data_IF_062207600526
#
_entry.id   IF_062207600526
#
_cell.length_a   1.000
_cell.length_b   1.000
_cell.length_c   1.000
_cell.angle_alpha   90.00
_cell.angle_beta   90.00
_cell.angle_gamma   90.00
#
_symmetry.space_group_name_H-M   'P 1'
#
loop_
_entity.id
_entity.type
_entity.pdbx_description
1 polymer ?
#
# COMPACT_ATOMS: atom_id res chain seq x y z
N UNK A 1 -20.83 39.02 5.24
CA UNK A 1 -22.15 37.78 6.06
C UNK A 1 -23.25 38.36 4.32
N UNK A 2 -23.16 38.02 3.77
CA UNK A 2 -24.24 37.98 2.19
C UNK A 2 -25.47 37.60 2.99
N UNK A 3 -26.10 38.09 2.91
CA UNK A 3 -27.88 37.24 2.81
C UNK A 3 -28.30 36.25 2.10
N UNK A 4 -28.10 36.20 1.13
CA UNK A 4 -28.28 35.18 0.17
C UNK A 4 -26.85 34.91 -0.96
N UNK A 5 -26.44 33.57 -1.35
CA UNK A 5 -25.64 33.26 -2.27
C UNK A 5 -25.78 32.71 -3.48
N UNK A 6 -25.23 32.51 -5.07
CA UNK A 6 -25.56 31.28 -5.45
C UNK A 6 -24.89 31.57 -6.39
N UNK A 7 -24.80 30.37 -7.10
CA UNK A 7 -23.06 29.58 -7.93
C UNK A 7 -24.12 29.34 -9.35
N UNK A 8 -23.32 30.32 -10.23
CA UNK A 8 -23.77 30.25 -11.61
C UNK A 8 -22.58 29.56 -12.46
N UNK A 9 -22.58 28.31 -12.94
CA UNK A 9 -21.83 27.33 -13.47
C UNK A 9 -22.44 27.21 -15.16
N UNK A 10 -21.37 26.92 -16.15
CA UNK A 10 -21.72 26.34 -17.55
C UNK A 10 -22.04 24.98 -17.39
N UNK A 11 -21.75 24.02 -16.35
CA UNK A 11 -21.86 22.53 -16.26
C UNK A 11 -22.96 22.08 -15.29
N UNK A 12 -23.35 20.87 -15.74
CA UNK A 12 -24.05 20.57 -14.79
C UNK A 12 -23.61 20.42 -13.72
N UNK A 13 -24.72 20.31 -12.54
CA UNK A 13 -23.96 20.05 -10.94
C UNK A 13 -23.26 18.91 -10.54
N UNK A 14 -23.53 17.66 -10.98
CA UNK A 14 -22.83 16.23 -11.24
C UNK A 14 -21.45 16.50 -12.27
N UNK A 15 -21.81 17.71 -12.21
CA UNK A 15 -20.16 18.01 -13.63
C UNK A 15 -18.96 18.84 -13.24
N UNK A 16 -19.95 19.05 -11.47
CA UNK A 16 -18.39 20.58 -10.90
C UNK A 16 -17.23 20.03 -10.71
N UNK A 17 -16.83 20.44 -10.49
CA UNK A 17 -14.82 20.22 -10.17
C UNK A 17 -14.69 19.98 -8.77
N UNK A 18 -15.64 19.50 -7.94
CA UNK A 18 -15.52 19.88 -6.30
C UNK A 18 -15.33 18.65 -5.86
N UNK A 19 -14.63 18.53 -4.56
CA UNK A 19 -14.62 17.21 -3.95
C UNK A 19 -16.04 17.16 -3.45
N UNK A 20 -16.42 15.78 -2.85
CA UNK A 20 -18.25 15.96 -2.78
C UNK A 20 -18.55 16.47 -1.39
N UNK A 21 -17.23 16.42 -0.40
CA UNK A 21 -17.15 17.07 1.27
C UNK A 21 -17.87 18.51 0.96
N UNK A 22 -17.11 19.49 -0.10
CA UNK A 22 -16.96 20.47 -0.61
C UNK A 22 -18.17 21.21 -1.00
N UNK A 23 -18.53 20.22 -2.07
CA UNK A 23 -19.93 20.60 -2.59
C UNK A 23 -21.29 19.90 -1.58
N UNK A 24 -20.91 19.10 -0.51
CA UNK A 24 -21.87 18.81 0.66
C UNK A 24 -21.88 20.35 1.26
N UNK A 25 -20.82 20.76 1.61
CA UNK A 25 -20.66 21.75 2.51
C UNK A 25 -21.15 23.21 1.60
N UNK A 26 -21.04 23.34 0.62
CA UNK A 26 -21.89 24.34 -0.47
C UNK A 26 -23.49 24.21 -0.10
N UNK A 27 -24.19 23.16 -0.29
CA UNK A 27 -25.42 22.53 -0.36
C UNK A 27 -26.43 23.04 1.31
N UNK A 28 -25.53 22.39 2.30
CA UNK A 28 -25.67 22.61 3.52
C UNK A 28 -25.51 23.90 3.94
N UNK A 29 -24.64 25.24 3.25
CA UNK A 29 -25.00 26.28 3.78
C UNK A 29 -26.41 27.29 2.58
N UNK A 30 -27.16 26.48 2.44
CA UNK A 30 -28.40 26.96 1.75
C UNK A 30 -28.19 28.05 0.28
N UNK A 31 -26.81 27.31 -0.41
CA UNK A 31 -26.30 28.36 -1.65
C UNK A 31 -26.80 27.28 -3.10
N UNK A 32 -27.60 27.75 -3.45
CA UNK A 32 -28.16 27.66 -4.60
C UNK A 32 -27.17 27.68 -5.74
N UNK A 33 -27.21 26.58 -6.53
CA UNK A 33 -25.98 26.28 -7.73
C UNK A 33 -27.47 26.40 -9.02
N UNK A 34 -26.92 26.97 -8.91
CA UNK A 34 -27.49 27.65 -10.97
C UNK A 34 -26.64 26.59 -12.30
N UNK A 35 -26.81 25.31 -12.36
CA UNK A 35 -26.13 25.15 -13.24
C UNK A 35 -26.72 24.80 -15.19
N UNK A 36 -25.93 24.77 -15.44
CA UNK A 36 -26.42 25.29 -17.09
C UNK A 36 -26.92 26.57 -17.92
N UNK A 37 -26.13 27.38 -17.06
CA UNK A 37 -26.60 28.92 -16.94
C UNK A 37 -24.87 29.38 -17.31
N UNK A 38 -24.77 30.59 -18.31
CA UNK A 38 -24.07 31.71 -18.45
C UNK A 38 -24.05 32.98 -17.93
N UNK A 39 -23.51 33.55 -17.25
CA UNK A 39 -23.56 35.14 -17.07
C UNK A 39 -23.11 35.69 -18.23
N UNK A 40 -23.97 37.01 -19.26
CA UNK A 40 -23.59 37.37 -20.52
C UNK A 40 -23.22 38.64 -20.05
N UNK A 41 -23.98 39.71 -19.09
CA UNK A 41 -23.28 40.86 -18.37
C UNK A 41 -23.14 41.20 -17.48
N UNK A 42 -22.69 42.28 -17.12
CA UNK A 42 -22.88 42.51 -15.75
C UNK A 42 -23.69 43.87 -15.48
N UNK A 43 -24.86 44.24 -14.98
CA UNK A 43 -25.76 45.44 -15.36
C UNK A 43 -25.04 46.79 -14.71
N UNK A 44 -25.45 47.84 -15.01
CA UNK A 44 -24.30 49.42 -15.18
C UNK A 44 -24.40 49.31 -13.29
N UNK A 45 -23.52 49.79 -12.37
CA UNK A 45 -22.74 50.04 -11.82
C UNK A 45 -22.58 48.99 -10.56
N UNK A 46 -22.50 48.13 -11.19
CA UNK A 46 -22.34 46.35 -10.89
C UNK A 46 -23.59 45.59 -9.92
N UNK A 47 -24.29 46.16 -10.21
CA UNK A 47 -25.88 45.57 -9.75
C UNK A 47 -26.62 45.13 -10.05
N UNK A 48 -26.47 43.21 -10.48
CA UNK A 48 -27.31 42.75 -11.23
C UNK A 48 -26.91 41.76 -12.16
N UNK A 49 -27.75 41.17 -12.95
CA UNK A 49 -26.59 40.09 -13.83
C UNK A 49 -27.31 40.07 -15.11
N UNK A 50 -27.06 39.29 -16.58
CA UNK A 50 -27.75 38.84 -17.63
C UNK A 50 -26.91 37.00 -17.51
N UNK A 51 -28.50 36.59 -17.34
CA UNK A 51 -28.12 35.44 -17.75
C UNK A 51 -28.83 34.23 -19.05
N UNK A 52 -28.47 33.66 -19.71
CA UNK A 52 -28.90 32.47 -20.22
C UNK A 52 -28.22 31.27 -19.76
N UNK A 53 -29.93 30.45 -20.33
CA UNK A 53 -29.46 28.71 -19.79
C UNK A 53 -28.54 28.06 -21.54
N UNK A 54 -27.98 27.03 -20.87
CA UNK A 54 -27.38 26.37 -21.80
C UNK A 54 -27.65 25.08 -21.95
N UNK A 55 -27.61 24.83 -23.14
CA UNK A 55 -27.95 23.15 -23.66
C UNK A 55 -26.81 22.27 -23.96
N UNK A 56 -27.20 20.73 -23.91
CA UNK A 56 -26.09 19.88 -23.84
C UNK A 56 -24.76 20.49 -24.40
N UNK A 57 -24.50 20.97 -25.07
CA UNK A 57 -23.27 21.30 -26.24
C UNK A 57 -23.17 22.64 -25.58
N UNK A 58 -23.42 23.31 -24.38
CA UNK A 58 -22.94 24.41 -23.81
C UNK A 58 -22.71 25.78 -24.87
N UNK A 59 -23.91 25.50 -25.52
CA UNK A 59 -24.74 27.18 -26.88
C UNK A 59 -25.77 27.17 -25.66
N UNK A 60 -25.93 28.95 -25.70
CA UNK A 60 -27.00 29.62 -25.48
C UNK A 60 -28.50 28.64 -26.18
N UNK A 61 -29.23 28.84 -25.08
CA UNK A 61 -30.53 28.63 -25.57
C UNK A 61 -31.44 30.02 -25.69
N UNK A 62 -32.18 29.87 -26.91
CA UNK A 62 -32.80 31.57 -26.85
C UNK A 62 -33.86 31.73 -26.72
N UNK A 63 -34.65 32.73 -26.42
CA UNK A 63 -35.49 32.81 -25.25
C UNK A 63 -35.44 32.76 -23.47
N UNK A 64 -34.23 32.09 -23.39
CA UNK A 64 -34.04 31.95 -21.96
C UNK A 64 -33.00 32.96 -20.97
N UNK A 65 -33.22 34.23 -21.93
CA UNK A 65 -32.36 35.50 -21.65
C UNK A 65 -32.98 35.81 -20.19
N UNK A 66 -32.06 36.08 -19.03
CA UNK A 66 -32.92 36.77 -17.75
C UNK A 66 -32.08 37.74 -17.28
N UNK A 67 -32.67 38.79 -16.87
CA UNK A 67 -32.53 39.75 -15.92
C UNK A 67 -32.57 39.30 -14.32
N UNK A 68 -31.26 39.56 -13.74
CA UNK A 68 -31.24 39.19 -12.21
C UNK A 68 -31.37 40.49 -11.47
N UNK A 69 -32.29 41.17 -11.25
CA UNK A 69 -31.52 42.76 -10.67
C UNK A 69 -31.14 42.54 -9.19
N UNK A 70 -31.46 41.25 -8.44
CA UNK A 70 -31.70 41.01 -7.01
C UNK A 70 -30.09 40.80 -6.59
N UNK A 71 -29.68 40.41 -7.83
CA UNK A 71 -27.91 40.39 -7.43
C UNK A 71 -27.08 41.80 -6.94
N UNK A 72 -26.77 41.67 -5.83
CA UNK A 72 -26.00 43.09 -5.76
C UNK A 72 -24.31 43.15 -5.80
N UNK A 73 -23.99 42.35 -5.57
CA UNK A 73 -22.22 41.34 -6.01
C UNK A 73 -22.11 40.71 -6.76
N UNK A 74 -21.21 40.69 -7.18
CA UNK A 74 -20.68 39.51 -8.69
C UNK A 74 -19.02 39.28 -8.25
N UNK A 75 -18.93 37.71 -7.59
CA UNK A 75 -17.72 36.95 -7.65
C UNK A 75 -17.41 36.53 -9.10
N UNK A 76 -16.64 36.78 -9.78
CA UNK A 76 -15.60 35.81 -11.10
C UNK A 76 -14.86 34.91 -10.34
N UNK A 77 -15.41 33.60 -10.09
CA UNK A 77 -14.47 32.35 -9.74
C UNK A 77 -14.22 31.88 -11.00
N UNK A 78 -13.96 32.41 -12.14
CA UNK A 78 -13.13 31.89 -13.29
C UNK A 78 -12.09 30.79 -12.97
N UNK A 79 -11.77 30.17 -13.04
CA UNK A 79 -10.19 29.78 -12.82
C UNK A 79 -8.80 30.15 -13.61
N UNK A 80 -7.95 30.43 -12.48
CA UNK A 80 -6.67 31.23 -12.87
C UNK A 80 -5.70 30.26 -13.58
N UNK A 81 -5.29 31.42 -14.88
CA UNK A 81 -3.74 31.11 -15.95
C UNK A 81 -2.97 31.79 -15.26
N UNK A 82 -1.59 31.19 -16.02
CA UNK A 82 -0.47 32.04 -15.78
C UNK A 82 -0.53 33.02 -16.55
N UNK A 83 -0.31 34.29 -16.58
CA UNK A 83 -0.12 35.61 -16.94
C UNK A 83 0.86 35.64 -17.85
N UNK A 84 2.04 34.83 -17.74
CA UNK A 84 3.11 34.62 -18.27
C UNK A 84 3.19 33.74 -19.49
N UNK A 85 4.43 33.52 -20.16
CA UNK A 85 4.80 32.38 -21.16
C UNK A 85 6.37 31.57 -20.38
N UNK A 86 6.29 30.43 -20.44
CA UNK A 86 7.67 29.91 -19.99
C UNK A 86 8.37 30.25 -21.47
N UNK A 87 9.85 31.32 -20.76
CA UNK A 87 10.47 31.55 -22.28
C UNK A 87 11.71 30.28 -22.42
N UNK A 88 11.81 29.28 -21.92
CA UNK A 88 12.70 28.36 -21.71
C UNK A 88 14.01 28.97 -21.17
N UNK A 89 14.22 30.00 -20.18
CA UNK A 89 15.37 30.57 -19.55
C UNK A 89 15.82 29.29 -18.88
N UNK A 90 17.47 29.10 -19.04
CA UNK A 90 18.78 28.58 -18.61
C UNK A 90 18.25 28.73 -16.86
N UNK A 91 17.96 27.50 -16.50
CA UNK A 91 18.44 27.55 -14.89
C UNK A 91 17.04 28.30 -14.24
N UNK A 92 16.12 28.57 -14.86
CA UNK A 92 14.47 28.76 -14.42
C UNK A 92 13.70 27.63 -14.01
N UNK A 93 13.03 27.14 -12.84
CA UNK A 93 12.32 25.82 -13.03
C UNK A 93 11.01 26.53 -12.50
N UNK A 94 10.19 25.89 -12.85
CA UNK A 94 8.45 26.11 -12.54
C UNK A 94 7.79 24.98 -11.77
N UNK A 95 7.66 25.49 -10.79
CA UNK A 95 6.51 24.60 -10.23
C UNK A 95 5.16 24.78 -9.77
N UNK A 96 3.95 23.86 -9.25
CA UNK A 96 2.51 24.17 -8.76
C UNK A 96 2.24 25.03 -9.89
N UNK A 97 0.50 25.50 -9.62
CA UNK A 97 -0.01 26.01 -10.47
C UNK A 97 0.18 26.90 -11.50
N UNK A 98 1.70 27.70 -11.51
CA UNK A 98 2.13 28.12 -12.26
C UNK A 98 2.59 27.18 -13.78
N UNK A 99 2.75 25.87 -13.35
CA UNK A 99 3.48 25.16 -14.47
C UNK A 99 2.51 24.40 -14.95
N UNK A 100 1.69 23.29 -14.22
CA UNK A 100 0.99 22.42 -14.28
C UNK A 100 -0.64 22.81 -14.16
N UNK A 101 -0.94 24.18 -14.30
CA UNK A 101 -2.34 24.75 -14.34
C UNK A 101 -2.98 24.07 -12.73
N UNK A 102 -4.31 24.79 -12.65
CA UNK A 102 -5.67 23.81 -11.61
C UNK A 102 -4.85 23.13 -10.36
N UNK A 103 -3.66 22.97 -9.29
CA UNK A 103 -3.40 21.98 -8.91
C UNK A 103 -4.12 21.66 -7.24
N UNK A 104 -3.71 20.88 -6.74
CA UNK A 104 -4.22 20.43 -5.44
C UNK A 104 -2.85 21.07 -4.96
N UNK A 105 -2.67 21.00 -3.47
CA UNK A 105 -1.26 21.63 -2.65
C UNK A 105 -0.80 20.38 -2.59
N UNK A 106 -1.04 19.35 -2.42
CA UNK A 106 -0.16 17.98 -2.46
C UNK A 106 0.07 18.03 -3.83
N UNK A 107 -0.19 18.00 -5.14
CA UNK A 107 0.20 18.44 -6.07
C UNK A 107 0.94 19.31 -6.95
N UNK A 108 0.57 20.55 -5.83
CA UNK A 108 1.52 21.59 -6.02
C UNK A 108 2.71 21.45 -5.07
N UNK A 109 2.58 20.60 -4.23
CA UNK A 109 4.31 20.00 -3.00
C UNK A 109 5.29 19.01 -3.98
N UNK A 110 4.44 18.30 -4.66
CA UNK A 110 4.81 16.92 -5.64
C UNK A 110 5.79 17.91 -6.98
N UNK A 111 4.69 18.80 -7.30
CA UNK A 111 5.76 19.66 -8.67
C UNK A 111 7.11 20.31 -8.19
N UNK A 112 6.88 20.98 -6.81
CA UNK A 112 7.83 21.85 -6.32
C UNK A 112 8.93 20.88 -5.95
N UNK A 113 8.89 19.89 -5.41
CA UNK A 113 9.90 18.80 -4.89
C UNK A 113 10.65 18.25 -6.70
N UNK A 114 9.80 18.07 -7.22
CA UNK A 114 10.15 17.81 -8.84
C UNK A 114 11.58 18.61 -9.72
N UNK A 115 10.71 20.34 -9.41
CA UNK A 115 11.75 21.31 -9.63
C UNK A 115 12.37 21.68 -9.09
N UNK A 116 13.09 21.86 -8.07
CA UNK A 116 14.10 21.46 -6.41
C UNK A 116 15.00 20.51 -7.23
N UNK A 117 14.72 18.92 -7.59
CA UNK A 117 15.93 18.50 -7.97
C UNK A 117 16.11 18.79 -9.29
N UNK A 118 15.50 19.64 -10.45
CA UNK A 118 15.95 20.01 -11.50
C UNK A 118 17.11 20.81 -11.43
N UNK A 119 16.49 21.77 -10.25
CA UNK A 119 17.36 23.15 -10.14
C UNK A 119 18.64 22.31 -9.57
N UNK A 120 18.35 21.88 -8.36
CA UNK A 120 20.13 20.79 -8.01
C UNK A 120 20.82 20.55 -8.76
N UNK A 121 20.05 19.64 -9.86
CA UNK A 121 21.28 19.28 -10.97
C UNK A 121 21.75 19.96 -11.81
N UNK A 122 20.76 20.90 -11.94
CA UNK A 122 21.37 22.27 -12.96
C UNK A 122 22.91 22.90 -12.08
N UNK A 123 22.75 23.16 -11.17
CA UNK A 123 23.79 23.69 -10.31
C UNK A 123 25.06 22.92 -9.99
N UNK A 124 24.47 21.85 -10.11
CA UNK A 124 26.25 20.52 -10.52
C UNK A 124 26.38 20.56 -11.42
N UNK A 125 25.78 20.95 -12.87
CA UNK A 125 26.45 20.29 -13.76
C UNK A 125 25.66 19.23 -14.25
N UNK A 126 24.66 18.68 -13.65
CA UNK A 126 24.51 16.83 -14.53
C UNK A 126 23.06 17.29 -14.91
N UNK A 127 22.84 15.60 -15.55
CA UNK A 127 22.08 15.96 -16.46
C UNK A 127 20.45 16.22 -15.65
N UNK A 128 19.41 16.86 -16.20
CA UNK A 128 18.21 17.20 -15.35
C UNK A 128 17.49 16.13 -15.17
N UNK A 129 16.84 15.71 -14.55
CA UNK A 129 15.76 14.67 -13.94
C UNK A 129 14.45 14.84 -15.03
N UNK A 130 14.17 14.00 -15.64
CA UNK A 130 12.60 13.93 -16.36
C UNK A 130 11.78 13.05 -15.51
N UNK A 131 10.45 13.89 -14.96
CA UNK A 131 9.32 13.43 -14.32
C UNK A 131 8.66 13.11 -15.98
N UNK A 132 7.96 11.64 -15.82
CA UNK A 132 6.66 11.66 -16.42
C UNK A 132 5.46 12.09 -16.25
N UNK A 133 5.30 12.55 -14.66
CA UNK A 133 3.87 13.54 -14.03
C UNK A 133 4.48 14.19 -13.45
N UNK A 134 4.43 15.72 -13.51
CA UNK A 134 5.26 16.61 -12.87
C UNK A 134 4.70 16.95 -11.48
N UNK A 135 3.51 16.81 -11.18
CA UNK A 135 2.56 16.68 -10.29
C UNK A 135 2.54 15.31 -9.28
N UNK A 136 3.44 14.42 -9.59
CA UNK A 136 3.68 13.04 -8.96
C UNK A 136 5.55 13.24 -8.55
N UNK A 137 5.44 12.95 -6.96
CA UNK A 137 7.17 12.97 -6.84
C UNK A 137 7.26 11.87 -5.34
N UNK A 138 8.25 10.51 -6.05
CA UNK A 138 8.89 10.06 -5.00
C UNK A 138 10.09 10.19 -4.59
N UNK A 139 10.90 11.46 -4.71
CA UNK A 139 11.87 12.07 -4.21
C UNK A 139 12.21 11.77 -2.91
N UNK A 140 12.84 11.33 -2.06
CA UNK A 140 13.26 11.47 -0.83
C UNK A 140 14.19 13.05 -0.82
N UNK A 141 13.54 13.59 0.43
CA UNK A 141 14.64 14.87 0.92
C UNK A 141 15.45 14.69 1.65
N UNK A 142 16.68 15.29 1.14
CA UNK A 142 18.00 15.11 1.71
C UNK A 142 17.42 15.30 3.16
N UNK A 143 18.22 14.69 4.35
CA UNK A 143 18.24 14.77 5.77
C UNK A 143 16.89 14.56 6.30
N UNK A 144 16.24 13.59 5.27
CA UNK A 144 14.54 12.58 6.04
C UNK A 144 15.13 11.31 6.02
N UNK A 145 15.15 10.89 7.61
CA UNK A 145 15.43 9.39 7.61
C UNK A 145 13.74 8.91 7.70
N UNK A 146 13.75 7.73 6.52
CA UNK A 146 12.76 6.96 6.65
C UNK A 146 12.53 6.24 7.69
N UNK A 147 13.93 5.57 8.35
CA UNK A 147 14.14 4.72 9.73
C UNK A 147 14.64 5.11 10.34
N UNK A 148 14.00 6.45 11.16
CA UNK A 148 14.56 6.73 12.75
C UNK A 148 15.24 6.12 13.31
N UNK A 149 15.09 4.41 14.01
CA UNK A 149 14.96 3.75 15.03
C UNK A 149 15.62 2.75 14.11
N UNK A 150 17.17 2.30 14.50
CA UNK A 150 17.54 0.93 14.30
C UNK A 150 16.80 -0.13 14.71
N UNK A 151 16.11 -1.14 14.14
CA UNK A 151 15.35 -2.26 14.23
C UNK A 151 16.50 -3.59 14.32
N UNK A 152 17.96 -3.66 14.20
CA UNK A 152 18.19 -4.51 14.20
C UNK A 152 18.41 -5.30 15.36
N UNK A 153 18.26 -6.77 15.30
CA UNK A 153 18.15 -7.92 16.26
C UNK A 153 19.32 -8.81 16.44
N UNK A 154 19.84 -9.22 17.60
CA UNK A 154 20.66 -10.46 17.24
C UNK A 154 19.38 -11.78 17.85
N UNK A 155 19.27 -12.82 17.15
CA UNK A 155 18.80 -14.09 17.36
C UNK A 155 19.45 -15.03 16.52
N UNK A 156 20.02 -15.85 17.54
CA UNK A 156 20.62 -17.32 18.55
C UNK A 156 21.94 -16.82 17.52
N UNK A 157 22.82 -15.33 17.73
CA UNK A 157 24.35 -15.04 17.31
C UNK A 157 23.41 -15.04 16.00
N UNK A 158 23.00 -14.36 14.99
CA UNK A 158 23.11 -14.43 13.92
C UNK A 158 21.92 -12.63 13.58
N UNK A 159 22.56 -11.73 13.07
CA UNK A 159 22.01 -10.45 12.76
C UNK A 159 21.01 -10.20 12.06
N UNK A 160 19.90 -9.67 12.58
CA UNK A 160 18.64 -9.84 11.60
C UNK A 160 18.59 -8.00 10.92
N UNK A 161 17.56 -7.50 10.48
CA UNK A 161 17.72 -6.37 10.00
C UNK A 161 16.40 -6.03 11.04
N UNK A 162 15.32 -6.40 11.18
CA UNK A 162 14.05 -6.15 12.25
C UNK A 162 13.82 -7.46 13.14
N UNK A 163 13.07 -7.53 13.96
CA UNK A 163 12.98 -8.72 14.72
C UNK A 163 11.48 -9.48 14.30
N UNK A 164 11.29 -9.25 13.00
CA UNK A 164 9.75 -9.96 12.61
C UNK A 164 10.43 -10.65 11.76
N UNK A 165 9.77 -12.20 12.03
CA UNK A 165 10.33 -13.47 10.96
C UNK A 165 8.75 -13.53 10.97
N UNK A 166 8.57 -14.18 10.21
CA UNK A 166 7.15 -15.37 9.16
C UNK A 166 7.63 -16.23 10.53
N UNK A 167 6.63 -16.89 10.57
CA UNK A 167 6.23 -18.44 11.68
C UNK A 167 5.87 -19.62 10.75
N UNK A 168 6.05 -20.90 11.25
CA UNK A 168 5.91 -21.82 10.03
C UNK A 168 3.96 -21.72 10.12
N UNK A 169 3.84 -21.61 9.33
CA UNK A 169 2.52 -21.44 8.44
C UNK A 169 2.17 -21.45 7.01
N UNK A 170 1.32 -21.15 6.21
CA UNK A 170 0.44 -21.26 5.28
C UNK A 170 1.64 -20.12 4.44
N UNK A 171 1.67 -18.73 4.71
CA UNK A 171 2.90 -18.01 3.76
C UNK A 171 4.60 -18.41 4.12
N UNK A 172 4.63 -19.07 4.85
CA UNK A 172 5.86 -19.81 4.11
C UNK A 172 6.00 -21.58 3.80
N UNK A 173 5.02 -21.98 3.29
CA UNK A 173 4.76 -23.44 3.00
C UNK A 173 5.43 -23.23 1.69
N UNK A 174 6.64 -23.15 0.82
CA UNK A 174 7.37 -23.41 -0.30
C UNK A 174 7.97 -22.36 -0.74
N UNK A 175 9.16 -22.63 -1.91
CA UNK A 175 10.05 -21.57 -2.11
C UNK A 175 9.72 -20.25 -2.51
N UNK A 176 8.54 -20.02 -3.42
CA UNK A 176 8.04 -18.81 -4.13
C UNK A 176 7.56 -18.03 -2.86
N UNK A 177 6.95 -18.13 -2.06
CA UNK A 177 6.01 -18.05 -1.22
C UNK A 177 7.45 -16.83 -0.20
N UNK A 178 8.04 -17.76 0.24
CA UNK A 178 9.62 -17.20 0.88
C UNK A 178 10.48 -16.41 0.39
N UNK A 179 10.37 -16.71 -1.19
CA UNK A 179 10.79 -15.85 -1.78
C UNK A 179 10.50 -13.89 -1.88
N UNK A 180 9.28 -14.69 -2.24
CA UNK A 180 8.47 -12.99 -2.13
C UNK A 180 8.84 -12.36 -0.94
N UNK A 181 8.73 -13.13 0.06
CA UNK A 181 9.00 -12.28 1.32
C UNK A 181 10.19 -11.89 1.97
N UNK A 182 11.32 -12.44 1.34
CA UNK A 182 12.58 -11.60 1.92
C UNK A 182 12.86 -10.96 0.20
N UNK A 183 12.19 -10.61 -0.95
CA UNK A 183 12.03 -9.78 -1.40
C UNK A 183 11.67 -8.35 -1.02
N UNK A 184 10.20 -8.67 -0.12
CA UNK A 184 9.56 -7.29 0.40
C UNK A 184 10.56 -7.34 1.33
N UNK A 185 10.99 -7.66 2.13
CA UNK A 185 12.13 -7.45 3.33
C UNK A 185 12.08 -8.14 4.20
N UNK A 186 11.45 -9.15 4.35
CA UNK A 186 11.77 -9.69 5.64
C UNK A 186 12.97 -10.68 5.89
N UNK A 187 13.41 -10.25 7.27
CA UNK A 187 14.44 -11.13 7.34
C UNK A 187 14.72 -12.11 7.54
N UNK A 188 13.80 -12.89 8.25
CA UNK A 188 13.62 -14.15 8.21
C UNK A 188 12.24 -15.22 8.11
N UNK A 189 12.58 -16.35 8.23
CA UNK A 189 11.13 -17.39 8.40
C UNK A 189 11.38 -18.22 8.63
N UNK A 190 10.30 -19.12 9.26
CA UNK A 190 10.74 -20.64 9.59
C UNK A 190 9.34 -21.25 8.58
N UNK A 191 10.26 -22.02 7.66
CA UNK A 191 9.17 -23.18 6.77
C UNK A 191 8.28 -23.47 7.43
N UNK A 192 7.51 -23.68 6.69
CA UNK A 192 6.17 -24.49 7.27
C UNK A 192 6.41 -25.92 7.40
N UNK A 193 6.02 -26.33 8.88
CA UNK A 193 6.45 -27.94 9.35
C UNK A 193 6.44 -28.77 8.03
N UNK A 194 7.11 -29.77 8.08
CA UNK A 194 7.03 -30.77 6.95
C UNK A 194 8.16 -32.33 7.99
N UNK A 195 7.31 -33.69 7.66
CA UNK A 195 7.82 -34.19 8.03
C UNK A 195 8.10 -35.54 7.47
N UNK A 196 9.18 -36.38 7.16
CA UNK A 196 9.43 -37.51 6.48
C UNK A 196 8.61 -38.37 6.28
N UNK A 197 8.45 -39.34 4.92
CA UNK A 197 8.02 -40.09 4.98
C UNK A 197 6.20 -40.60 5.06
N UNK A 198 5.55 -39.31 5.31
CA UNK A 198 4.16 -38.65 5.63
C UNK A 198 3.64 -38.40 4.89
N UNK A 199 2.27 -38.92 4.15
CA UNK A 199 1.47 -38.42 3.74
C UNK A 199 0.43 -37.19 4.03
N UNK A 200 0.47 -35.99 3.78
CA UNK A 200 -0.66 -34.97 4.35
C UNK A 200 -1.68 -34.72 3.85
N UNK A 201 -2.70 -35.18 4.02
CA UNK A 201 -3.96 -34.72 3.68
C UNK A 201 -4.43 -33.27 3.95
N UNK A 202 -3.91 -32.27 3.31
CA UNK A 202 -4.94 -30.50 3.20
C UNK A 202 -6.46 -30.72 3.28
N UNK A 203 -7.18 -30.56 4.04
CA UNK A 203 -8.28 -30.31 4.07
C UNK A 203 -8.74 -29.12 2.84
N UNK A 204 -10.49 -28.80 1.85
CA UNK A 204 -9.88 -27.18 1.35
C UNK A 204 -11.01 -26.69 2.90
N UNK A 205 -11.55 -25.42 2.87
CA UNK A 205 -11.90 -24.53 3.65
C UNK A 205 -11.20 -24.34 5.03
N UNK A 206 -9.84 -25.01 5.12
CA UNK A 206 -9.90 -24.78 6.74
C UNK A 206 -9.17 -23.85 7.00
N UNK A 207 -9.91 -22.25 6.92
CA UNK A 207 -9.44 -21.04 7.21
C UNK A 207 -10.57 -20.53 7.36
N UNK A 208 -11.02 -19.62 8.86
CA UNK A 208 -12.16 -18.71 8.94
C UNK A 208 -11.62 -17.19 9.32
N UNK A 209 -12.28 -16.22 8.98
CA UNK A 209 -11.69 -15.14 9.36
C UNK A 209 -13.01 -15.03 10.39
N UNK A 210 -12.93 -13.97 11.38
CA UNK A 210 -13.63 -13.87 13.03
C UNK A 210 -13.97 -12.18 12.54
N UNK A 211 -13.18 -11.77 12.22
CA UNK A 211 -12.90 -10.37 11.91
C UNK A 211 -11.32 -10.07 11.41
N UNK A 212 -11.21 -8.87 11.04
CA UNK A 212 -10.10 -8.26 10.36
C UNK A 212 -8.52 -8.81 11.50
N UNK A 213 -9.28 -9.29 12.61
CA UNK A 213 -7.28 -9.30 13.73
C UNK A 213 -7.55 -11.01 14.18
N UNK A 214 -8.32 -11.82 13.74
CA UNK A 214 -8.10 -13.12 14.57
C UNK A 214 -9.26 -13.66 13.16
N UNK A 215 -8.33 -15.22 13.19
CA UNK A 215 -8.66 -16.30 12.15
C UNK A 215 -8.45 -17.24 12.83
N UNK A 216 -9.19 -18.54 12.75
CA UNK A 216 -9.13 -19.52 12.73
C UNK A 216 -8.85 -20.89 11.61
N UNK A 217 -7.95 -21.65 11.81
CA UNK A 217 -7.70 -22.86 11.03
C UNK A 217 -7.53 -24.18 11.98
N UNK A 218 -8.05 -24.84 11.35
CA UNK A 218 -7.91 -26.43 10.94
C UNK A 218 -7.00 -26.78 10.24
N UNK A 219 -5.58 -26.45 9.88
CA UNK A 219 -4.41 -26.57 9.19
C UNK A 219 -3.98 -27.73 9.84
N UNK A 220 -3.27 -28.39 8.51
CA UNK A 220 -2.36 -29.42 8.96
C UNK A 220 -0.74 -29.30 8.70
N UNK A 221 0.51 -29.66 8.81
CA UNK A 221 1.46 -29.50 8.19
C UNK A 221 1.85 -29.72 6.85
N UNK A 222 2.57 -29.26 6.52
CA UNK A 222 2.99 -28.93 4.50
C UNK A 222 2.55 -30.58 4.21
N UNK A 223 2.05 -29.93 3.44
CA UNK A 223 1.80 -31.61 1.97
C UNK A 223 3.39 -31.73 1.73
N UNK A 224 4.18 -30.89 1.00
CA UNK A 224 5.32 -30.79 0.78
C UNK A 224 6.17 -31.82 1.84
N UNK A 225 6.59 -32.61 0.90
CA UNK A 225 7.79 -33.76 1.48
C UNK A 225 9.23 -33.30 2.12
N UNK A 226 9.26 -33.96 3.02
CA UNK A 226 10.70 -32.68 3.75
C UNK A 226 11.59 -32.89 3.13
N UNK A 227 12.44 -33.87 1.97
CA UNK A 227 13.16 -33.67 0.79
C UNK A 227 12.81 -32.46 -0.15
N UNK A 228 11.72 -32.18 -0.21
CA UNK A 228 11.36 -30.88 -0.78
C UNK A 228 11.68 -29.77 -0.30
N UNK A 229 11.40 -29.88 1.00
CA UNK A 229 11.74 -28.46 2.41
C UNK A 229 13.46 -28.49 1.86
N UNK A 230 13.49 -29.50 2.27
CA UNK A 230 15.32 -29.54 1.93
C UNK A 230 15.64 -28.87 0.86
N UNK A 231 15.62 -29.09 -0.16
CA UNK A 231 15.81 -28.55 -1.46
C UNK A 231 15.58 -26.78 -1.61
N UNK A 232 14.37 -26.53 -1.00
CA UNK A 232 13.93 -25.36 -0.87
C UNK A 232 14.73 -24.51 -0.03
N UNK A 233 15.13 -24.87 1.53
CA UNK A 233 15.76 -24.77 2.46
C UNK A 233 17.15 -24.44 2.11
N UNK A 234 18.20 -25.19 1.17
CA UNK A 234 19.35 -25.30 0.72
C UNK A 234 19.14 -24.09 -0.56
N UNK A 235 18.05 -24.06 -1.24
CA UNK A 235 18.11 -22.81 -2.43
C UNK A 235 18.14 -21.50 -1.54
N UNK A 236 17.43 -21.32 -0.46
CA UNK A 236 16.69 -20.31 0.16
C UNK A 236 17.67 -20.03 0.86
N UNK A 237 18.77 -20.45 1.32
CA UNK A 237 20.14 -20.17 2.09
C UNK A 237 21.29 -19.94 1.36
N UNK A 238 21.53 -20.48 -0.32
CA UNK A 238 22.39 -20.13 -0.90
C UNK A 238 21.87 -18.34 -1.56
N UNK A 239 20.42 -18.48 -1.96
CA UNK A 239 20.37 -17.19 -2.54
C UNK A 239 20.08 -15.69 -1.64
N UNK A 240 19.52 -16.22 -0.25
CA UNK A 240 19.32 -15.01 0.82
C UNK A 240 20.45 -15.48 1.87
N UNK A 241 21.82 -15.23 1.90
CA UNK A 241 22.45 -15.63 3.35
C UNK A 241 22.28 -14.94 4.26
N UNK A 242 21.62 -13.63 3.87
CA UNK A 242 21.49 -12.62 4.72
C UNK A 242 20.67 -12.70 5.41
N UNK A 243 19.70 -13.45 5.21
CA UNK A 243 18.28 -14.04 5.80
C UNK A 243 18.35 -15.03 6.46
N UNK A 244 17.22 -15.13 7.78
CA UNK A 244 17.31 -15.95 8.30
C UNK A 244 16.57 -17.30 7.94
N UNK A 245 16.89 -18.26 7.55
CA UNK A 245 16.24 -19.53 6.67
C UNK A 245 16.09 -20.29 8.06
N UNK A 246 15.24 -20.39 8.59
CA UNK A 246 15.24 -21.61 9.62
C UNK A 246 14.07 -22.58 9.06
N UNK A 247 13.68 -23.79 9.70
CA UNK A 247 12.58 -25.06 9.12
C UNK A 247 11.84 -25.18 10.36
N UNK A 248 10.91 -25.68 10.29
CA UNK A 248 9.85 -26.77 11.26
C UNK A 248 10.27 -27.73 10.76
N UNK A 249 10.00 -28.84 11.75
CA UNK A 249 9.88 -30.24 11.86
C UNK A 249 9.06 -31.25 13.02
N UNK A 250 9.07 -32.24 12.79
CA UNK A 250 8.85 -32.92 13.95
C UNK A 250 9.32 -34.68 14.15
N UNK A 251 8.79 -35.46 14.55
CA UNK A 251 9.09 -36.79 14.09
C UNK A 251 7.89 -37.35 15.26
N UNK A 252 7.73 -39.17 15.05
CA UNK A 252 6.92 -39.97 15.27
C UNK A 252 6.83 -39.97 17.10
N UNK A 253 5.37 -39.94 17.42
CA UNK A 253 5.05 -40.50 18.54
C UNK A 253 4.34 -41.71 19.01
N UNK A 254 4.69 -42.64 18.55
CA UNK A 254 4.34 -43.82 18.33
C UNK A 254 4.56 -44.58 20.46
N UNK A 255 5.27 -44.04 21.00
CA UNK A 255 5.16 -44.20 22.70
C UNK A 255 6.35 -45.69 22.64
N UNK A 256 7.42 -45.93 21.48
CA UNK A 256 8.07 -46.49 21.35
C UNK A 256 9.71 -45.56 21.40
N UNK A 257 9.88 -45.04 22.23
CA UNK A 257 10.96 -44.20 22.28
C UNK A 257 12.40 -44.35 21.57
N UNK A 258 12.66 -45.61 21.05
CA UNK A 258 13.91 -46.06 20.22
C UNK A 258 13.40 -45.88 18.87
N UNK A 259 12.10 -45.70 17.86
CA UNK A 259 11.33 -45.45 16.95
C UNK A 259 11.59 -44.14 17.22
N UNK A 260 10.75 -43.42 17.92
CA UNK A 260 10.28 -42.20 17.55
C UNK A 260 11.98 -41.20 17.56
N UNK A 261 12.76 -41.52 18.69
CA UNK A 261 13.95 -40.64 18.63
C UNK A 261 14.71 -40.97 17.54
N UNK A 262 14.65 -42.06 16.83
CA UNK A 262 15.47 -42.28 15.35
C UNK A 262 14.84 -41.42 13.93
N UNK A 263 13.53 -41.02 14.29
CA UNK A 263 12.72 -40.74 13.55
C UNK A 263 12.91 -38.75 13.71
N UNK A 264 13.00 -38.22 14.90
CA UNK A 264 13.10 -36.58 15.10
C UNK A 264 14.75 -36.64 15.04
N UNK A 265 15.47 -37.45 15.14
CA UNK A 265 16.60 -37.49 14.65
C UNK A 265 17.06 -37.51 13.25
N UNK A 266 16.90 -38.03 12.33
CA UNK A 266 16.85 -38.35 10.68
C UNK A 266 15.94 -37.36 10.45
N UNK A 267 14.96 -36.36 10.75
CA UNK A 267 14.58 -35.48 10.40
C UNK A 267 15.88 -33.73 10.83
N UNK A 268 15.75 -34.10 11.67
CA UNK A 268 16.66 -32.63 12.22
C UNK A 268 18.08 -33.18 11.12
N UNK A 269 18.53 -34.08 11.46
CA UNK A 269 20.30 -33.82 10.49
C UNK A 269 19.50 -34.04 9.07
N UNK A 270 18.31 -34.10 8.11
CA UNK A 270 17.71 -33.56 7.09
C UNK A 270 18.36 -32.06 6.95
N UNK A 271 17.12 -31.30 7.97
CA UNK A 271 17.68 -29.87 8.03
C UNK A 271 19.10 -29.65 8.00
N UNK A 272 19.57 -29.91 9.74
CA UNK A 272 21.04 -29.37 9.22
C UNK A 272 21.81 -29.77 7.92
N UNK A 273 21.60 -30.94 7.39
CA UNK A 273 22.26 -31.04 6.25
C UNK A 273 22.20 -29.76 5.08
N UNK A 274 20.69 -29.76 4.93
CA UNK A 274 20.05 -28.46 3.96
C UNK A 274 20.61 -27.28 4.29
N UNK A 275 20.88 -26.82 5.62
CA UNK A 275 21.85 -25.38 5.82
C UNK A 275 20.64 -24.69 6.15
N UNK A 276 19.41 -25.40 7.11
CA UNK A 276 18.56 -24.82 7.99
C UNK A 276 19.35 -24.13 8.86
N UNK A 277 19.36 -22.41 9.19
CA UNK A 277 19.99 -22.31 10.25
C UNK A 277 19.55 -22.26 11.53
N UNK A 278 18.04 -22.73 12.10
CA UNK A 278 17.77 -22.82 13.33
C UNK A 278 16.30 -23.73 12.74
N UNK A 279 16.26 -24.65 13.41
CA UNK A 279 15.38 -25.66 13.43
C UNK A 279 14.15 -25.83 15.06
N UNK A 280 13.39 -25.72 14.35
CA UNK A 280 11.71 -25.47 15.53
C UNK A 280 11.22 -26.61 14.97
N UNK A 281 10.75 -27.30 16.57
CA UNK A 281 10.11 -28.71 16.78
C UNK A 281 8.72 -28.21 16.87
N UNK A 282 7.85 -28.49 15.99
CA UNK A 282 6.51 -28.49 16.16
C UNK A 282 5.89 -29.76 17.22
N UNK A 283 5.97 -29.37 18.14
CA UNK A 283 4.85 -30.61 19.65
C UNK A 283 3.45 -30.61 19.65
N UNK A 284 2.79 -29.80 18.82
CA UNK A 284 1.57 -29.39 18.16
C UNK A 284 1.06 -31.07 17.86
N UNK A 285 1.49 -31.33 17.26
CA UNK A 285 0.67 -32.49 16.66
C UNK A 285 0.59 -33.72 17.12
N UNK A 286 -0.38 -34.18 16.90
CA UNK A 286 -0.71 -35.81 18.08
C UNK A 286 -0.60 -37.16 17.08
N UNK A 287 0.06 -36.50 16.39
CA UNK A 287 0.57 -37.67 14.95
C UNK A 287 1.43 -39.23 15.37
N UNK A 288 0.87 -39.84 16.64
CA UNK A 288 1.27 -40.94 17.06
C UNK A 288 0.79 -41.22 18.35
N UNK A 289 0.29 -40.74 19.64
CA UNK A 289 -0.41 -40.69 20.46
C UNK A 289 -1.40 -41.29 20.83
N UNK A 290 -1.79 -42.48 22.06
CA UNK A 290 -2.97 -43.27 21.73
C UNK A 290 -3.90 -42.03 23.28
N UNK A 291 -3.64 -40.67 23.33
CA UNK A 291 -4.38 -39.60 23.95
C UNK A 291 -4.19 -40.25 25.65
N UNK A 292 -3.30 -41.76 26.14
CA UNK A 292 -3.70 -41.43 27.42
C UNK A 292 -2.74 -40.82 28.17
N UNK A 293 -2.26 -39.69 27.59
CA UNK A 293 -0.94 -39.04 28.79
C UNK A 293 -0.93 -37.77 28.28
N UNK A 294 -1.83 -37.20 27.85
CA UNK A 294 -2.12 -35.58 27.09
C UNK A 294 -1.75 -35.67 25.30
N UNK A 295 -2.77 -35.23 25.06
CA UNK A 295 -3.26 -35.43 23.48
C UNK A 295 -1.90 -35.19 22.51
N UNK A 296 -0.97 -33.93 22.95
CA UNK A 296 -0.09 -33.67 22.53
C UNK A 296 1.46 -33.43 22.97
N UNK A 297 2.49 -33.57 22.42
CA UNK A 297 4.06 -33.92 23.11
C UNK A 297 4.29 -33.19 24.39
N UNK A 298 4.17 -31.78 23.61
CA UNK A 298 4.22 -30.70 24.75
C UNK A 298 3.74 -30.75 25.89
N UNK A 299 2.99 -31.58 26.61
CA UNK A 299 1.95 -31.48 27.71
C UNK A 299 2.49 -32.10 28.92
N UNK A 300 3.44 -33.03 28.43
CA UNK A 300 4.09 -33.50 29.49
C UNK A 300 5.90 -33.30 29.51
N UNK A 301 6.02 -32.88 30.41
CA UNK A 301 7.13 -32.06 30.96
C UNK A 301 8.56 -33.50 30.29
#
# INVERSE_FOLDING_TARGET
GAAKAEIFTRKNIGAIQLPEHELRDILKAGIDINGKSRITGILKGGKGIKVVRLDDKAKDIPGTEQVRGDIQFTVLAIKNIPVFKDGGAKGVFFAGDCKDGAATVVEGTASAKNAAMQAHAYMQGEKLPVFKDHKKSHVVLAGRDLRPVDLSTDFFGRKLKSPFIISASPHSDGYEQVKAAYEAGWPGVVMKTAFDGLHIHIPSEYMVTFNENTYGNSDNVSGHPLDRVCAEVARLVKEYPDRLTAASTGGPVTGNDEFDKKGWQSNTLKLEKAGAMAIEYSLSCPQGGDGTKGDIVSQDP
#
